data_IF_058619994492
#
_entry.id   IF_058619994492
#
_cell.length_a   1.000
_cell.length_b   1.000
_cell.length_c   1.000
_cell.angle_alpha   90.00
_cell.angle_beta   90.00
_cell.angle_gamma   90.00
#
_symmetry.space_group_name_H-M   'P 1'
#
loop_
_entity.id
_entity.type
_entity.pdbx_description
1 polymer ?
#
# COMPACT_ATOMS: atom_id res chain seq x y z
N UNK A 1 -10.30 -3.56 26.98
CA UNK A 1 -11.18 -2.58 27.92
C UNK A 1 -10.69 -1.47 27.35
N UNK A 2 -11.35 -0.54 27.61
CA UNK A 2 -10.83 0.70 26.37
C UNK A 2 -10.36 1.27 26.84
N UNK A 3 -8.72 2.33 26.48
CA UNK A 3 -7.78 2.93 26.31
C UNK A 3 -8.18 4.48 27.25
N UNK A 4 -8.94 4.39 28.66
CA UNK A 4 -9.59 5.51 29.22
C UNK A 4 -8.46 6.51 30.07
N UNK A 5 -8.79 8.15 30.42
CA UNK A 5 -7.73 8.63 30.62
C UNK A 5 -7.40 8.23 32.44
N UNK A 6 -8.35 8.14 33.06
CA UNK A 6 -8.39 6.99 34.37
C UNK A 6 -7.60 6.33 34.44
N UNK A 7 -7.61 5.24 33.12
CA UNK A 7 -6.42 3.61 33.23
C UNK A 7 -4.76 4.61 32.92
N UNK A 8 -4.85 5.37 32.43
CA UNK A 8 -3.66 6.10 31.68
C UNK A 8 -2.98 6.17 33.55
N UNK A 9 -3.57 7.12 34.10
CA UNK A 9 -3.68 7.73 35.40
C UNK A 9 -3.20 6.92 36.64
N UNK A 10 -4.08 5.95 36.35
CA UNK A 10 -3.95 4.94 37.92
C UNK A 10 -2.98 3.82 37.07
N UNK A 11 -2.46 3.50 35.94
CA UNK A 11 -1.54 2.46 35.52
C UNK A 11 -0.02 2.71 36.21
N UNK A 12 0.65 1.76 36.04
CA UNK A 12 2.12 1.86 37.03
C UNK A 12 3.54 2.50 35.54
N UNK A 13 3.93 3.41 36.73
CA UNK A 13 5.11 4.78 35.97
C UNK A 13 5.75 4.56 36.71
N UNK A 14 6.96 3.79 36.17
CA UNK A 14 8.25 3.74 37.03
C UNK A 14 9.56 3.30 36.49
N UNK A 15 10.75 3.82 36.90
CA UNK A 15 12.34 3.48 35.95
C UNK A 15 12.41 2.05 35.76
N UNK A 16 12.60 1.78 33.94
CA UNK A 16 12.50 0.39 34.04
C UNK A 16 14.16 0.07 33.76
N UNK A 17 14.68 -1.15 33.62
CA UNK A 17 15.72 -1.55 34.06
C UNK A 17 16.97 -0.68 32.91
N UNK A 18 16.97 -0.54 31.79
CA UNK A 18 17.35 0.13 31.46
C UNK A 18 17.43 1.99 31.47
N UNK A 19 16.92 2.52 32.48
CA UNK A 19 16.65 3.90 33.56
C UNK A 19 15.74 4.31 32.41
N UNK A 20 14.85 4.30 31.61
CA UNK A 20 13.33 5.01 31.01
C UNK A 20 11.86 5.18 31.96
N UNK A 21 12.06 6.17 32.00
CA UNK A 21 10.48 6.49 32.65
C UNK A 21 9.28 5.89 31.30
N UNK A 22 9.23 4.36 32.25
CA UNK A 22 8.22 3.56 31.19
C UNK A 22 6.77 3.37 32.19
N UNK A 23 6.11 3.57 31.12
CA UNK A 23 4.31 3.29 31.62
C UNK A 23 4.04 2.11 31.15
N UNK A 24 3.34 1.38 32.08
CA UNK A 24 3.18 -0.26 32.29
C UNK A 24 1.42 0.07 31.67
N UNK A 25 0.90 -0.74 30.65
CA UNK A 25 -0.37 -0.90 29.97
C UNK A 25 -0.51 -2.00 29.93
N UNK A 26 -0.22 -3.10 30.18
CA UNK A 26 0.24 -4.90 29.99
C UNK A 26 -1.25 -5.67 29.75
N UNK A 27 -1.71 -6.57 29.67
CA UNK A 27 -2.99 -7.19 29.61
C UNK A 27 -4.36 -6.76 29.92
N UNK A 28 -4.49 -4.96 29.30
CA UNK A 28 -6.05 -4.63 29.45
C UNK A 28 -7.10 -5.09 28.22
N UNK A 29 -6.32 -5.41 26.97
CA UNK A 29 -7.27 -6.01 26.33
C UNK A 29 -7.39 -4.81 25.68
N UNK A 30 -6.59 -3.81 25.05
CA UNK A 30 -6.70 -2.25 24.40
C UNK A 30 -6.92 -2.58 23.13
N UNK A 31 -8.26 -2.49 22.48
CA UNK A 31 -8.15 -2.60 21.18
C UNK A 31 -7.87 -1.61 20.43
N UNK A 32 -7.02 -0.43 21.20
CA UNK A 32 -7.29 1.08 20.10
C UNK A 32 -6.28 1.85 21.20
N UNK A 33 -5.37 2.91 20.59
CA UNK A 33 -4.46 3.29 21.20
C UNK A 33 -5.37 4.42 21.02
N UNK A 34 -5.60 5.46 21.61
CA UNK A 34 -6.44 6.52 22.33
C UNK A 34 -6.20 7.38 23.83
N UNK A 35 -6.56 8.87 23.92
CA UNK A 35 -6.51 9.24 25.12
C UNK A 35 -5.08 9.68 25.81
N UNK A 36 -3.66 9.24 24.49
CA UNK A 36 -2.15 9.14 25.48
C UNK A 36 -1.71 10.44 25.82
N UNK A 37 -2.66 11.83 25.51
CA UNK A 37 -2.54 13.09 25.89
C UNK A 37 -2.33 13.34 27.58
N UNK A 38 -2.98 11.95 28.57
CA UNK A 38 -3.08 12.63 29.59
C UNK A 38 -1.74 11.44 30.61
N UNK A 39 -1.02 10.83 29.45
CA UNK A 39 0.29 10.38 29.76
C UNK A 39 1.46 10.90 30.27
N UNK A 40 1.60 12.15 30.22
CA UNK A 40 2.71 13.17 30.09
C UNK A 40 3.90 12.08 29.36
N UNK A 41 4.79 13.05 30.06
CA UNK A 41 6.40 12.59 29.49
C UNK A 41 6.74 11.34 29.75
N UNK A 42 6.44 10.03 29.03
CA UNK A 42 7.75 8.97 29.08
C UNK A 42 8.44 8.56 27.88
N UNK A 43 9.83 7.88 28.16
CA UNK A 43 11.09 7.18 27.35
C UNK A 43 10.10 5.90 26.49
N UNK A 44 9.68 5.37 27.37
CA UNK A 44 8.57 4.00 27.29
C UNK A 44 7.18 3.95 27.08
N UNK A 45 6.77 3.20 26.40
CA UNK A 45 5.37 2.83 26.88
C UNK A 45 5.07 1.54 26.29
N UNK A 46 4.35 0.50 27.19
CA UNK A 46 4.38 -0.74 27.46
C UNK A 46 3.07 -1.35 26.97
N UNK A 47 2.63 -1.28 25.81
CA UNK A 47 1.37 -1.94 25.28
C UNK A 47 1.34 -3.74 25.13
N UNK A 48 2.10 -4.33 25.99
CA UNK A 48 2.37 -5.74 25.28
C UNK A 48 0.64 -6.56 25.92
N UNK A 49 0.71 -7.42 25.38
CA UNK A 49 -0.50 -8.41 25.81
C UNK A 49 -1.76 -7.80 25.74
N UNK A 50 -1.99 -6.57 24.59
CA UNK A 50 -3.56 -6.31 24.71
C UNK A 50 -3.81 -6.29 23.08
N UNK A 51 -4.71 -6.55 22.76
CA UNK A 51 -5.88 -6.16 20.91
C UNK A 51 -5.77 -5.46 20.04
N UNK A 52 -4.55 -4.42 20.13
CA UNK A 52 -4.69 -3.17 19.31
C UNK A 52 -4.14 -3.61 17.99
N UNK A 53 -5.19 -3.10 16.90
CA UNK A 53 -4.98 -3.73 15.62
C UNK A 53 -4.49 -2.01 14.76
N UNK A 54 -4.28 -1.33 14.92
CA UNK A 54 -3.74 -0.51 14.15
C UNK A 54 -2.36 0.09 15.34
N UNK A 55 -1.45 0.62 14.77
CA UNK A 55 -0.29 1.50 15.41
C UNK A 55 -0.52 2.64 14.83
N UNK A 56 -1.16 3.68 15.91
CA UNK A 56 -1.40 5.01 15.51
C UNK A 56 -1.99 5.96 16.39
N UNK A 57 -2.38 6.93 16.37
CA UNK A 57 -3.08 7.86 17.44
C UNK A 57 -2.40 8.54 18.59
N UNK A 58 -0.82 8.41 18.09
CA UNK A 58 -0.15 9.16 19.50
C UNK A 58 0.06 10.28 19.58
N UNK A 59 0.04 11.45 20.47
CA UNK A 59 0.49 12.42 20.66
C UNK A 59 1.27 13.32 20.19
N UNK A 60 1.73 14.10 19.72
CA UNK A 60 3.07 14.52 19.75
C UNK A 60 4.18 13.98 20.89
N UNK A 61 4.90 13.47 20.76
CA UNK A 61 5.76 12.54 21.56
C UNK A 61 7.01 12.86 21.77
N UNK A 62 8.29 13.84 21.69
CA UNK A 62 9.14 13.76 21.17
C UNK A 62 9.81 12.89 22.08
N UNK A 63 9.43 12.76 23.40
CA UNK A 63 10.50 11.94 24.61
C UNK A 63 10.64 10.69 24.71
N UNK A 64 9.32 10.09 23.78
CA UNK A 64 9.62 8.39 23.90
C UNK A 64 10.12 8.07 21.98
N UNK A 65 10.89 7.09 23.07
CA UNK A 65 12.01 6.11 22.44
C UNK A 65 11.90 4.87 22.37
N UNK A 66 11.05 4.09 23.16
CA UNK A 66 10.75 2.64 22.94
C UNK A 66 9.32 2.06 22.95
N UNK A 67 8.95 1.48 22.18
CA UNK A 67 7.33 1.22 22.15
C UNK A 67 7.57 -0.41 21.94
N UNK A 68 6.79 -0.89 22.88
CA UNK A 68 6.52 -2.41 23.29
C UNK A 68 5.27 -2.77 22.99
N UNK A 69 4.95 -3.45 21.89
CA UNK A 69 4.12 -3.93 21.43
C UNK A 69 3.57 -5.63 21.05
N UNK A 70 4.25 -5.89 21.66
CA UNK A 70 4.80 -7.27 21.75
C UNK A 70 2.92 -8.12 22.07
N UNK A 71 2.32 -9.41 21.07
CA UNK A 71 1.19 -10.27 21.52
C UNK A 71 0.29 -9.13 21.42
N UNK A 72 -0.43 -8.53 19.94
CA UNK A 72 -0.74 -7.87 19.64
C UNK A 72 -1.47 -7.97 18.51
N UNK A 73 -2.61 -7.23 18.05
CA UNK A 73 -3.22 -7.58 16.44
C UNK A 73 -2.72 -6.85 15.36
N UNK A 74 -1.43 -6.24 15.88
CA UNK A 74 -1.61 -4.53 14.92
C UNK A 74 -1.24 -5.94 13.63
N UNK A 75 -1.93 -4.79 11.91
CA UNK A 75 -1.65 -5.47 10.89
C UNK A 75 -1.59 -3.92 10.18
N UNK A 76 -1.27 -2.88 10.86
CA UNK A 76 -1.08 -1.85 9.96
C UNK A 76 -0.72 -0.64 11.01
N UNK A 77 -0.04 0.40 10.20
CA UNK A 77 0.70 1.55 10.91
C UNK A 77 -0.39 2.72 10.15
N UNK A 78 -0.49 3.57 11.00
CA UNK A 78 -0.55 4.65 10.46
C UNK A 78 0.45 5.51 10.12
N UNK A 79 0.22 6.33 8.73
CA UNK A 79 1.22 7.15 8.23
C UNK A 79 1.94 8.06 8.42
N UNK A 80 1.03 9.24 9.22
CA UNK A 80 1.93 10.40 10.09
C UNK A 80 2.62 10.19 10.98
N UNK A 81 2.64 8.40 12.15
CA UNK A 81 3.29 8.37 13.30
C UNK A 81 4.84 8.64 13.23
N UNK A 82 5.38 8.78 12.39
CA UNK A 82 6.50 9.11 12.22
C UNK A 82 6.77 10.66 13.01
N UNK A 83 5.84 11.66 12.20
CA UNK A 83 5.22 12.85 12.47
C UNK A 83 5.44 12.83 14.19
N UNK A 84 4.09 12.20 14.55
CA UNK A 84 4.00 12.11 16.29
C UNK A 84 4.91 11.61 17.18
N UNK A 85 5.89 10.88 16.50
CA UNK A 85 7.21 10.13 17.17
C UNK A 85 8.40 10.19 16.86
N UNK A 86 9.21 11.37 16.70
CA UNK A 86 10.35 11.64 15.72
C UNK A 86 11.51 11.37 16.58
N UNK A 87 11.57 10.70 17.63
CA UNK A 87 13.04 10.27 18.44
C UNK A 87 12.68 8.49 18.15
N UNK A 88 11.48 7.85 17.82
CA UNK A 88 11.53 6.54 18.00
C UNK A 88 12.30 5.53 17.63
N UNK A 89 13.17 5.29 18.47
CA UNK A 89 14.40 4.35 18.45
C UNK A 89 14.41 2.70 18.58
N UNK A 90 13.67 2.38 19.10
CA UNK A 90 13.32 0.97 19.22
C UNK A 90 11.37 0.60 19.51
N UNK A 91 11.03 -0.33 18.53
CA UNK A 91 9.85 -1.13 18.04
C UNK A 91 9.87 -2.25 18.52
N UNK A 92 9.33 -3.08 19.30
CA UNK A 92 8.77 -4.02 19.02
C UNK A 92 7.17 -4.58 18.87
N UNK A 93 7.25 -5.52 17.77
CA UNK A 93 5.80 -5.91 17.10
C UNK A 93 6.03 -7.54 17.10
N UNK A 94 6.65 -7.83 18.12
CA UNK A 94 6.41 -9.62 18.16
C UNK A 94 5.21 -10.06 18.25
N UNK A 95 4.87 -11.25 17.17
CA UNK A 95 3.48 -11.73 17.35
C UNK A 95 2.73 -11.27 17.31
N UNK A 96 2.33 -10.04 15.87
CA UNK A 96 1.74 -9.47 16.06
C UNK A 96 0.91 -9.77 14.69
N UNK A 97 0.05 -9.39 13.33
CA UNK A 97 -1.07 -9.34 12.33
C UNK A 97 -0.58 -8.85 10.66
N UNK A 98 1.05 -8.58 10.77
CA UNK A 98 1.49 -8.17 9.93
C UNK A 98 1.85 -8.85 8.56
N UNK A 99 1.16 -9.03 7.62
CA UNK A 99 0.57 -10.12 6.69
C UNK A 99 1.51 -9.69 5.37
N UNK A 100 1.53 -8.45 4.63
CA UNK A 100 2.00 -8.07 3.66
C UNK A 100 3.36 -7.10 3.97
N UNK A 101 3.99 -7.53 2.80
CA UNK A 101 5.46 -6.84 2.96
C UNK A 101 5.35 -5.37 2.94
N UNK A 102 4.46 -5.24 1.74
CA UNK A 102 4.08 -3.31 2.14
C UNK A 102 3.44 -2.84 2.93
N UNK A 103 2.80 -3.51 3.67
CA UNK A 103 2.35 -3.03 5.42
C UNK A 103 3.71 -2.27 6.09
N UNK A 104 4.67 -2.73 5.51
CA UNK A 104 5.74 -2.42 6.39
C UNK A 104 6.96 -1.47 5.66
N UNK A 105 5.77 -0.76 4.80
CA UNK A 105 6.45 0.44 4.25
C UNK A 105 6.51 1.78 5.04
N UNK A 106 5.55 1.87 5.47
CA UNK A 106 5.21 2.54 6.78
C UNK A 106 7.07 2.93 7.73
N UNK A 107 7.12 2.11 7.99
CA UNK A 107 8.16 1.90 8.81
C UNK A 107 9.63 2.78 7.94
N UNK A 108 9.55 2.66 7.06
CA UNK A 108 11.14 3.81 6.05
C UNK A 108 10.34 5.49 6.86
N UNK A 109 9.38 5.81 7.39
CA UNK A 109 8.94 7.12 7.68
C UNK A 109 10.18 7.18 9.01
N UNK A 110 10.74 6.46 9.93
CA UNK A 110 11.08 6.35 11.28
C UNK A 110 12.49 6.44 10.55
N UNK A 111 12.83 8.04 10.98
CA UNK A 111 14.48 8.54 10.43
C UNK A 111 15.10 7.70 11.45
N UNK A 112 14.80 7.48 12.97
CA UNK A 112 15.90 7.37 13.81
C UNK A 112 15.61 5.66 14.53
N UNK A 113 14.58 5.25 13.54
CA UNK A 113 14.50 3.36 14.00
C UNK A 113 15.49 2.47 13.92
N UNK A 114 16.16 2.17 15.09
CA UNK A 114 17.70 1.58 14.96
C UNK A 114 17.20 0.00 15.51
N UNK A 115 16.24 -0.38 16.25
CA UNK A 115 15.69 -1.69 16.92
C UNK A 115 14.55 -2.38 16.51
N UNK A 116 14.04 -2.77 15.43
CA UNK A 116 13.39 -3.39 15.14
C UNK A 116 12.67 -4.76 15.47
N UNK A 117 11.65 -4.99 15.70
CA UNK A 117 11.25 -6.31 16.12
C UNK A 117 9.38 -7.02 15.72
N UNK A 118 9.98 -8.07 14.50
CA UNK A 118 8.77 -8.63 13.85
C UNK A 118 8.56 -10.06 13.64
N UNK A 119 9.29 -10.53 14.62
CA UNK A 119 8.87 -12.14 14.83
C UNK A 119 7.90 -12.51 15.27
N UNK A 120 7.47 -13.43 14.77
CA UNK A 120 5.83 -13.74 14.78
C UNK A 120 4.98 -13.62 13.93
N UNK A 121 5.20 -12.67 13.12
CA UNK A 121 4.22 -11.82 12.15
C UNK A 121 4.02 -12.93 11.14
N UNK A 122 2.75 -12.66 10.19
CA UNK A 122 3.08 -13.73 9.10
C UNK A 122 3.67 -12.95 7.90
N UNK A 123 3.66 -11.99 7.85
CA UNK A 123 5.43 -11.56 6.84
C UNK A 123 6.07 -11.73 6.68
N UNK A 124 6.67 -12.61 8.00
CA UNK A 124 8.06 -13.11 8.46
C UNK A 124 8.24 -14.66 7.81
N UNK A 125 7.09 -14.99 7.20
CA UNK A 125 7.25 -16.59 6.40
C UNK A 125 7.39 -15.95 4.64
N UNK A 126 7.36 -14.95 4.36
CA UNK A 126 7.54 -14.13 3.04
C UNK A 126 8.71 -14.23 2.44
N UNK A 127 9.27 -14.76 1.42
CA UNK A 127 10.49 -14.66 0.25
C UNK A 127 10.66 -13.18 0.73
N UNK A 128 11.90 -13.16 0.42
CA UNK A 128 13.05 -12.03 1.23
C UNK A 128 12.78 -10.79 2.21
N UNK A 129 11.78 -11.30 2.69
CA UNK A 129 11.33 -10.32 4.13
C UNK A 129 12.14 -9.43 4.91
N UNK A 130 13.37 -10.53 5.18
CA UNK A 130 14.49 -9.50 6.08
C UNK A 130 15.17 -8.59 4.87
N UNK A 131 15.41 -9.65 3.58
CA UNK A 131 16.38 -7.98 2.69
C UNK A 131 15.15 -6.87 2.47
N UNK A 132 13.39 -7.32 2.23
CA UNK A 132 13.08 -6.04 2.07
C UNK A 132 13.02 -5.15 3.63
N UNK A 133 12.80 -5.49 4.65
CA UNK A 133 12.90 -4.82 5.76
C UNK A 133 14.23 -3.95 5.55
N UNK A 134 15.26 -4.51 5.56
CA UNK A 134 16.19 -4.18 5.30
C UNK A 134 16.87 -2.85 4.43
N UNK A 135 16.30 -3.28 3.13
CA UNK A 135 16.23 -2.26 2.05
C UNK A 135 15.29 -1.04 2.09
N UNK A 136 14.02 -1.39 2.53
CA UNK A 136 13.08 -0.21 2.99
C UNK A 136 13.35 0.70 4.41
N UNK A 137 14.17 0.00 4.89
CA UNK A 137 14.40 0.76 6.95
C UNK A 137 16.09 0.75 6.77
N UNK A 138 16.68 1.89 5.91
CA UNK A 138 18.47 1.57 6.08
C UNK A 138 18.32 2.25 7.14
N UNK A 139 18.36 2.94 8.22
CA UNK A 139 17.93 3.62 9.86
C UNK A 139 18.51 1.85 10.83
N UNK A 140 17.91 0.43 10.33
CA UNK A 140 17.40 -0.48 11.15
C UNK A 140 19.03 -0.91 11.75
N UNK A 141 19.37 -1.70 12.58
CA UNK A 141 20.48 -1.66 12.82
C UNK A 141 20.57 -3.25 13.75
N UNK A 142 19.44 -3.44 14.21
CA UNK A 142 19.27 -5.12 14.87
C UNK A 142 17.88 -5.37 14.43
N UNK A 143 17.87 -6.20 13.79
CA UNK A 143 16.49 -6.92 13.03
C UNK A 143 15.97 -8.33 13.72
N UNK A 144 15.13 -8.33 14.21
CA UNK A 144 14.60 -9.82 15.02
C UNK A 144 15.31 -10.51 16.04
N UNK A 145 16.00 -9.40 16.32
CA UNK A 145 17.10 -9.81 17.94
C UNK A 145 18.51 -9.79 17.09
N UNK A 146 18.78 -9.77 15.24
CA UNK A 146 20.07 -10.22 14.82
C UNK A 146 20.65 -9.14 14.22
N UNK A 147 21.65 -8.61 14.46
CA UNK A 147 22.52 -7.32 13.96
C UNK A 147 22.57 -7.44 12.32
N UNK A 148 22.33 -6.53 11.64
CA UNK A 148 22.46 -6.11 10.26
C UNK A 148 23.52 -5.83 9.65
N UNK A 149 23.76 -6.95 8.75
CA UNK A 149 25.56 -6.36 8.21
C UNK A 149 25.17 -5.81 7.08
N UNK A 150 26.10 -5.49 6.19
CA UNK A 150 26.39 -4.75 5.06
C UNK A 150 26.20 -5.71 3.75
N UNK A 151 26.69 -6.54 3.91
CA UNK A 151 26.45 -7.77 2.91
C UNK A 151 24.89 -7.64 2.62
N UNK A 152 23.78 -7.63 3.68
CA UNK A 152 22.44 -7.73 3.71
C UNK A 152 21.86 -7.00 2.93
N UNK A 153 22.80 -5.74 3.23
CA UNK A 153 22.28 -4.12 2.58
C UNK A 153 22.50 -4.04 1.10
N UNK A 154 23.61 -4.62 0.61
CA UNK A 154 23.75 -5.33 -0.87
C UNK A 154 23.18 -5.59 -1.12
N UNK A 155 22.72 -7.24 -1.15
CA UNK A 155 21.55 -8.08 -1.41
C UNK A 155 20.22 -7.47 -1.71
N UNK A 156 19.49 -6.30 -0.49
CA UNK A 156 18.75 -5.80 -0.96
C UNK A 156 18.74 -4.39 -1.99
N UNK A 157 19.72 -3.92 -2.03
CA UNK A 157 20.19 -3.08 -3.05
C UNK A 157 20.22 -4.33 -4.67
N UNK A 158 20.78 -4.95 -4.89
CA UNK A 158 20.89 -6.02 -6.23
C UNK A 158 19.32 -6.72 -6.10
N UNK A 159 18.44 -6.48 -5.13
CA UNK A 159 17.27 -7.45 -6.04
C UNK A 159 16.56 -6.35 -5.86
N UNK A 160 16.25 -4.92 -5.35
CA UNK A 160 14.97 -4.05 -5.23
C UNK A 160 15.41 -2.38 -5.62
N UNK A 161 16.67 -2.71 -6.51
CA UNK A 161 17.45 -1.28 -7.16
C UNK A 161 17.97 -0.46 -5.58
N UNK A 162 17.41 0.44 -6.21
CA UNK A 162 17.69 2.14 -5.42
C UNK A 162 15.86 2.59 -5.16
N UNK A 163 15.72 3.24 -4.12
CA UNK A 163 14.78 3.66 -3.46
C UNK A 163 13.93 4.95 -4.94
N UNK A 164 15.21 5.45 -5.46
CA UNK A 164 14.74 6.28 -6.99
C UNK A 164 14.36 5.55 -8.00
N UNK A 165 14.69 4.55 -8.21
CA UNK A 165 14.57 3.38 -9.05
C UNK A 165 14.25 2.10 -8.73
N UNK A 166 13.60 1.56 -8.27
CA UNK A 166 12.48 0.61 -7.95
C UNK A 166 12.55 -0.25 -8.70
N UNK A 167 12.92 -2.03 -8.49
CA UNK A 167 12.44 -2.79 -9.19
C UNK A 167 11.51 -3.24 -9.66
N UNK A 168 11.02 -4.16 -10.74
CA UNK A 168 10.04 -4.69 -11.36
C UNK A 168 9.46 -4.99 -9.72
N UNK A 169 9.98 -6.29 -9.20
CA UNK A 169 9.48 -6.97 -8.33
C UNK A 169 9.55 -5.97 -6.92
N UNK A 170 9.78 -4.79 -6.23
CA UNK A 170 9.59 -3.65 -5.77
C UNK A 170 8.43 -2.77 -5.69
N UNK A 171 8.22 -2.67 -7.01
CA UNK A 171 7.19 -2.21 -7.41
C UNK A 171 5.77 -2.81 -7.48
N UNK A 172 6.05 -3.99 -8.27
CA UNK A 172 5.24 -5.03 -7.34
C UNK A 172 4.96 -5.50 -6.57
N UNK A 173 5.43 -5.47 -5.19
CA UNK A 173 5.37 -5.54 -3.99
C UNK A 173 4.27 -4.43 -3.27
N UNK A 174 5.32 -2.95 -3.86
CA UNK A 174 4.81 -1.72 -3.28
C UNK A 174 3.05 -1.65 -3.27
N UNK A 175 2.69 -2.20 -5.29
CA UNK A 175 1.09 -2.01 -5.72
C UNK A 175 0.35 -2.83 -4.78
N UNK A 176 0.47 -3.94 -4.30
CA UNK A 176 -0.48 -4.48 -3.46
C UNK A 176 -1.34 -3.91 -2.53
N UNK A 177 -0.83 -2.41 -2.00
CA UNK A 177 -1.37 -1.89 -0.99
C UNK A 177 -2.96 -0.99 -1.40
N UNK A 178 -2.81 -0.84 -3.22
CA UNK A 178 -3.92 0.21 -3.32
C UNK A 178 -4.81 -1.00 -4.71
N UNK A 179 -5.72 -1.96 -4.38
CA UNK A 179 -5.97 -2.38 -6.13
C UNK A 179 -7.29 -0.79 -6.60
N UNK A 180 -7.20 0.36 -5.92
CA UNK A 180 -8.26 1.39 -6.21
C UNK A 180 -7.18 2.43 -6.45
N UNK A 181 -5.99 2.80 -6.48
CA UNK A 181 -5.31 4.06 -6.63
C UNK A 181 -4.25 3.86 -7.64
N UNK A 182 -4.71 2.65 -8.73
CA UNK A 182 -4.56 2.84 -9.99
C UNK A 182 -4.85 4.12 -10.45
N UNK A 183 -4.38 5.20 -11.65
CA UNK A 183 -4.46 6.21 -12.56
C UNK A 183 -4.86 7.52 -11.46
N UNK A 184 -3.80 8.01 -10.68
CA UNK A 184 -3.25 9.13 -10.61
C UNK A 184 -1.91 9.07 -10.17
N UNK A 185 -1.17 9.92 -10.79
CA UNK A 185 0.15 10.81 -10.32
C UNK A 185 1.67 9.52 -9.75
N UNK A 186 1.90 8.65 -10.86
CA UNK A 186 3.36 8.59 -10.48
C UNK A 186 3.79 8.61 -12.00
N UNK A 187 3.95 10.03 -12.48
CA UNK A 187 4.81 9.71 -13.80
C UNK A 187 6.06 9.70 -13.91
N UNK A 188 6.79 8.24 -14.23
CA UNK A 188 7.78 7.84 -14.37
C UNK A 188 7.90 6.77 -15.67
N UNK A 189 8.81 7.33 -16.60
CA UNK A 189 8.47 6.63 -18.09
C UNK A 189 9.15 5.32 -18.08
N UNK A 190 8.05 4.33 -17.46
CA UNK A 190 8.45 2.87 -17.75
C UNK A 190 7.81 2.49 -19.54
N UNK A 191 8.72 2.71 -20.24
CA UNK A 191 8.93 2.17 -21.32
C UNK A 191 8.48 0.46 -21.47
N UNK A 192 7.12 0.18 -21.41
CA UNK A 192 7.01 -1.21 -21.58
C UNK A 192 6.80 -2.16 -22.18
N UNK A 193 8.02 -2.71 -22.68
CA UNK A 193 7.91 -3.40 -24.27
C UNK A 193 6.30 -4.59 -24.18
N UNK A 194 5.89 -4.87 -25.11
CA UNK A 194 4.65 -5.73 -24.96
C UNK A 194 5.11 -7.01 -24.43
N UNK A 195 4.53 -7.73 -23.42
CA UNK A 195 4.77 -9.19 -23.39
C UNK A 195 2.99 -9.62 -22.81
N UNK A 196 2.20 -9.74 -23.51
CA UNK A 196 0.73 -10.17 -23.62
C UNK A 196 1.09 -11.69 -22.96
N UNK A 197 0.74 -12.03 -21.87
CA UNK A 197 0.08 -13.44 -20.78
C UNK A 197 -1.15 -13.71 -21.28
N UNK A 198 -0.58 -15.08 -22.02
CA UNK A 198 -2.86 -15.95 -22.20
C UNK A 198 -2.92 -16.38 -21.40
N UNK A 199 -3.93 -16.25 -20.65
CA UNK A 199 -4.79 -17.17 -19.74
C UNK A 199 -5.47 -18.25 -20.23
N UNK A 200 -5.29 -19.44 -19.80
CA UNK A 200 -6.09 -21.19 -20.58
C UNK A 200 -7.19 -21.07 -18.94
N UNK A 201 -8.47 -21.21 -19.97
CA UNK A 201 -9.75 -21.15 -18.96
C UNK A 201 -9.83 -23.17 -19.61
N UNK A 202 -10.61 -23.63 -18.11
CA UNK A 202 -11.09 -25.27 -18.05
C UNK A 202 -12.58 -24.88 -17.61
N UNK A 203 -13.77 -25.78 -18.44
CA UNK A 203 -14.92 -25.69 -17.86
C UNK A 203 -15.38 -26.62 -16.86
N UNK A 204 -16.54 -25.46 -16.06
CA UNK A 204 -17.43 -26.62 -15.67
C UNK A 204 -18.58 -25.84 -15.11
N UNK A 205 -20.08 -26.42 -15.52
CA UNK A 205 -21.34 -26.88 -15.71
C UNK A 205 -22.27 -26.03 -14.76
N UNK A 206 -23.42 -25.70 -15.18
CA UNK A 206 -24.82 -25.57 -14.68
C UNK A 206 -25.52 -24.12 -13.38
N UNK A 207 -26.38 -23.75 -13.93
CA UNK A 207 -27.81 -23.36 -13.20
C UNK A 207 -28.13 -22.16 -13.62
N UNK A 208 -29.29 -22.22 -14.63
CA UNK A 208 -30.70 -21.01 -14.57
C UNK A 208 -30.69 -19.89 -14.81
N UNK A 209 -30.74 -19.66 -16.16
CA UNK A 209 -32.30 -18.36 -16.59
C UNK A 209 -31.78 -17.01 -15.93
N UNK A 210 -31.36 -16.15 -16.64
CA UNK A 210 -32.23 -14.69 -16.84
C UNK A 210 -31.77 -13.94 -18.32
N UNK A 211 -32.60 -13.09 -19.30
CA UNK A 211 -32.54 -12.40 -19.90
C UNK A 211 -31.52 -11.87 -20.92
N UNK A 212 -32.03 -11.88 -21.82
CA UNK A 212 -30.80 -11.59 -23.03
C UNK A 212 -29.73 -9.94 -22.39
N UNK A 213 -29.20 -9.78 -22.94
CA UNK A 213 -28.15 -8.27 -23.20
C UNK A 213 -26.79 -8.73 -24.22
N UNK A 214 -27.25 -8.43 -25.14
CA UNK A 214 -26.10 -8.28 -26.36
C UNK A 214 -24.78 -7.81 -26.01
N UNK A 215 -24.17 -8.32 -26.48
CA UNK A 215 -22.88 -8.70 -26.35
C UNK A 215 -22.47 -6.93 -27.58
N UNK A 216 -22.15 -5.59 -27.12
CA UNK A 216 -21.40 -5.01 -27.70
C UNK A 216 -20.04 -5.32 -28.51
N UNK A 217 -20.10 -5.37 -29.58
CA UNK A 217 -18.58 -5.33 -30.32
C UNK A 217 -18.06 -4.09 -30.22
N UNK A 218 -17.86 -3.73 -29.80
CA UNK A 218 -16.31 -2.26 -30.29
C UNK A 218 -15.62 -2.16 -30.98
N UNK A 219 -16.02 -1.92 -32.65
CA UNK A 219 -15.27 -2.46 -33.63
C UNK A 219 -14.12 -0.88 -33.08
N UNK A 220 -12.70 -1.42 -33.27
CA UNK A 220 -11.63 -0.22 -33.06
C UNK A 220 -11.38 0.22 -34.47
N UNK A 221 -11.93 1.33 -34.79
CA UNK A 221 -11.74 2.31 -35.88
C UNK A 221 -10.29 2.84 -36.06
N UNK A 222 -10.01 2.55 -37.30
CA UNK A 222 -8.03 2.37 -37.82
C UNK A 222 -8.37 4.34 -37.52
N UNK A 223 -6.64 4.82 -37.13
CA UNK A 223 -6.44 5.95 -37.42
C UNK A 223 -7.19 7.15 -38.31
N UNK A 224 -6.99 6.26 -39.37
CA UNK A 224 -7.31 7.11 -40.64
C UNK A 224 -9.14 7.26 -40.34
N UNK A 225 -9.84 6.47 -40.23
CA UNK A 225 -10.93 6.81 -40.16
C UNK A 225 -11.51 7.49 -39.03
N UNK A 226 -10.66 7.58 -37.77
CA UNK A 226 -11.18 8.32 -37.00
C UNK A 226 -10.70 9.69 -37.19
N UNK A 227 -9.80 10.40 -38.06
CA UNK A 227 -9.49 11.33 -38.32
C UNK A 227 -10.64 12.25 -39.31
N UNK A 228 -11.27 11.75 -40.06
CA UNK A 228 -12.25 11.20 -40.88
C UNK A 228 -14.00 11.82 -40.38
N UNK A 229 -13.68 11.22 -39.27
CA UNK A 229 -15.32 11.14 -38.64
C UNK A 229 -15.01 12.43 -38.15
N UNK A 230 -13.68 12.87 -37.39
CA UNK A 230 -13.67 13.94 -36.60
C UNK A 230 -13.68 14.98 -37.20
N UNK A 231 -13.21 15.03 -38.48
CA UNK A 231 -13.89 16.33 -40.02
C UNK A 231 -15.12 15.86 -40.01
N UNK A 232 -15.69 15.24 -40.20
CA UNK A 232 -17.35 14.98 -40.39
C UNK A 232 -18.12 15.87 -39.41
N UNK A 233 -17.90 15.89 -38.13
CA UNK A 233 -18.31 16.26 -36.54
C UNK A 233 -18.31 17.42 -36.67
N UNK A 234 -17.09 18.43 -37.29
CA UNK A 234 -16.35 19.41 -37.13
C UNK A 234 -17.22 20.43 -38.45
N UNK A 235 -17.62 19.76 -39.30
CA UNK A 235 -17.69 20.33 -40.67
C UNK A 235 -19.96 19.96 -40.88
N UNK A 236 -20.36 19.71 -39.90
CA UNK A 236 -21.83 19.31 -39.51
C UNK A 236 -22.49 20.94 -38.97
N UNK A 237 -23.24 20.95 -39.98
CA UNK A 237 -24.40 22.04 -39.98
C UNK A 237 -25.62 22.15 -39.16
N UNK A 238 -26.00 21.37 -38.98
CA UNK A 238 -27.07 20.59 -38.07
C UNK A 238 -26.86 19.58 -37.05
N UNK A 239 -27.69 20.20 -35.95
CA UNK A 239 -27.33 19.55 -34.49
C UNK A 239 -28.46 18.09 -34.38
N UNK A 240 -29.00 17.55 -35.53
CA UNK A 240 -29.42 16.64 -35.75
C UNK A 240 -28.38 15.40 -36.93
N UNK A 241 -27.21 16.58 -37.07
CA UNK A 241 -26.54 15.27 -37.98
C UNK A 241 -25.84 14.89 -36.91
N UNK A 242 -25.44 15.73 -35.97
CA UNK A 242 -24.42 15.58 -34.91
C UNK A 242 -24.73 14.21 -33.94
N UNK A 243 -26.52 14.40 -33.71
CA UNK A 243 -26.67 13.41 -32.90
C UNK A 243 -26.56 11.98 -33.78
N UNK A 244 -26.82 11.93 -34.96
CA UNK A 244 -27.16 11.07 -36.04
C UNK A 244 -25.68 10.34 -35.96
N UNK A 245 -24.32 11.12 -36.32
CA UNK A 245 -23.58 10.47 -35.74
C UNK A 245 -22.61 10.01 -34.55
N UNK A 246 -23.38 10.62 -33.52
CA UNK A 246 -22.84 10.05 -32.21
C UNK A 246 -23.80 8.26 -32.04
N UNK A 247 -24.75 8.37 -32.36
CA UNK A 247 -25.60 7.38 -32.32
C UNK A 247 -24.77 6.10 -33.12
N UNK A 248 -24.34 6.58 -34.02
CA UNK A 248 -23.68 5.58 -34.82
C UNK A 248 -22.16 5.16 -34.52
N UNK A 249 -21.65 5.71 -33.87
CA UNK A 249 -20.41 5.99 -33.05
C UNK A 249 -20.59 5.13 -31.82
N UNK A 250 -21.69 5.40 -31.20
CA UNK A 250 -22.18 4.74 -30.07
C UNK A 250 -22.39 3.01 -30.12
N UNK A 251 -23.36 2.84 -31.58
CA UNK A 251 -23.73 1.69 -31.76
C UNK A 251 -22.68 1.02 -32.04
N UNK A 252 -21.11 1.83 -32.48
CA UNK A 252 -20.02 0.70 -33.06
C UNK A 252 -19.91 0.42 -34.12
N UNK A 253 -20.86 1.26 -35.08
CA UNK A 253 -20.31 1.35 -36.66
C UNK A 253 -20.16 2.35 -37.35
N UNK A 254 -18.85 2.41 -37.96
CA UNK A 254 -18.61 3.82 -38.72
C UNK A 254 -19.55 4.48 -39.36
N UNK A 255 -19.52 5.52 -39.56
CA UNK A 255 -20.41 6.46 -40.02
C UNK A 255 -20.13 5.68 -42.19
N UNK A 256 -21.17 5.89 -42.56
CA UNK A 256 -20.84 5.34 -43.88
C UNK A 256 -20.17 6.49 -44.97
N UNK A 257 -20.10 7.89 -44.13
CA UNK A 257 -19.05 8.65 -45.11
C UNK A 257 -17.71 8.76 -44.49
N UNK A 258 -17.42 7.94 -44.13
CA UNK A 258 -16.06 7.93 -43.29
C UNK A 258 -15.41 6.54 -43.92
N UNK A 259 -16.65 5.78 -44.56
CA UNK A 259 -15.82 4.66 -45.53
C UNK A 259 -16.16 4.78 -46.92
N UNK A 260 -15.06 5.21 -46.78
CA UNK A 260 -14.37 5.20 -48.31
C UNK A 260 -13.17 5.71 -48.92
N UNK A 261 -12.45 5.40 -49.67
CA UNK A 261 -12.55 4.30 -50.89
C UNK A 261 -10.94 3.48 -50.11
N UNK A 262 -11.22 2.53 -50.49
CA UNK A 262 -9.42 1.20 -50.90
C UNK A 262 -10.01 1.17 -52.45
N UNK A 263 -10.35 2.11 -53.19
CA UNK A 263 -10.22 1.96 -54.61
C UNK A 263 -8.49 2.07 -55.00
N UNK A 264 -7.83 0.85 -55.31
CA UNK A 264 -6.31 0.17 -55.44
C UNK A 264 -5.66 1.52 -56.22
N UNK A 265 -4.59 1.84 -54.98
CA UNK A 265 -3.50 2.28 -55.94
C UNK A 265 -2.12 1.37 -55.40
N UNK A 266 -1.97 0.77 -56.71
CA UNK A 266 -0.58 -0.03 -56.99
C UNK A 266 0.83 1.14 -56.72
#
# INVERSE_FOLDING_TARGET
>A
MRLTTELIQTSLSYLNPLKERELDLRGHKIPAIENLGVAGPHDAIDFTDNDIQMLGNFPLSPRLRTLLLARNRVSSIQPTLANSLPNLSTLVLHANNFAELADLDVLSTFTVLTHLVLSENPVTRKEHYRTWVVWRCPTVRFLDYKKVKDAEREKGKEIFGTHKEPSILASKVSLYQHPDTAYKELTFPCKIMGVKSKTFDTPSANGVSAMATSKNYRVKLTDKERKKVEELIRNAKSLQDIQRLERELNEGRVPVAAQGDDAMEE
#
